data_IF_181251851452
#
_entry.id   IF_181251851452
#
_cell.length_a   1.000
_cell.length_b   1.000
_cell.length_c   1.000
_cell.angle_alpha   90.00
_cell.angle_beta   90.00
_cell.angle_gamma   90.00
#
_symmetry.space_group_name_H-M   'P 1'
#
loop_
_entity.id
_entity.type
_entity.pdbx_description
1 polymer ?
#
# COMPACT_ATOMS: atom_id res chain seq x y z
N UNK A 1 -16.11 -10.25 -5.47
CA UNK A 1 -15.18 -9.44 -4.37
C UNK A 1 -14.20 -7.92 -4.96
N UNK A 2 -13.02 -8.58 -5.86
CA UNK A 2 -11.89 -7.58 -5.98
C UNK A 2 -12.77 -6.24 -6.17
N UNK A 3 -13.65 -5.96 -7.14
CA UNK A 3 -13.98 -4.74 -6.87
C UNK A 3 -14.37 -3.94 -6.09
N UNK A 4 -15.48 -4.68 -5.07
CA UNK A 4 -15.98 -4.40 -3.59
C UNK A 4 -14.36 -3.86 -3.32
N UNK A 5 -13.45 -4.57 -2.53
CA UNK A 5 -12.16 -4.64 -2.11
C UNK A 5 -11.43 -3.27 -2.64
N UNK A 6 -11.58 -2.88 -3.96
CA UNK A 6 -11.13 -1.81 -4.53
C UNK A 6 -11.91 -0.58 -4.09
N UNK A 7 -12.98 -0.80 -4.43
CA UNK A 7 -13.90 0.40 -4.10
C UNK A 7 -13.42 1.11 -2.24
N UNK A 8 -13.52 -0.23 -1.65
CA UNK A 8 -13.34 0.03 -0.05
C UNK A 8 -12.47 0.43 -0.12
N UNK A 9 -11.20 0.00 -0.12
CA UNK A 9 -9.76 0.47 -0.06
C UNK A 9 -9.30 2.04 -0.74
N UNK A 10 -10.17 2.41 -1.79
CA UNK A 10 -10.34 3.48 -2.35
C UNK A 10 -10.74 4.61 -1.57
N UNK A 11 -11.82 3.99 -0.71
CA UNK A 11 -12.88 4.76 0.13
C UNK A 11 -11.92 5.25 1.49
N UNK A 12 -10.93 4.06 1.94
CA UNK A 12 -10.68 4.14 3.00
C UNK A 12 -9.79 5.52 3.43
N UNK A 13 -9.36 6.41 2.66
CA UNK A 13 -8.65 7.23 2.40
C UNK A 13 -9.32 8.22 2.90
N UNK A 14 -10.13 8.67 1.77
CA UNK A 14 -11.36 9.94 1.70
C UNK A 14 -11.55 10.53 3.45
N UNK A 15 -11.89 9.99 4.64
CA UNK A 15 -11.64 10.61 5.55
C UNK A 15 -11.22 11.29 6.15
N UNK A 16 -9.94 10.43 6.03
CA UNK A 16 -8.30 11.28 6.33
C UNK A 16 -8.16 12.33 5.48
N UNK A 17 -8.50 13.03 4.40
CA UNK A 17 -8.61 13.80 3.66
C UNK A 17 -9.42 14.68 3.97
N UNK A 18 -10.29 14.34 3.83
CA UNK A 18 -11.65 15.61 4.43
C UNK A 18 -11.41 16.08 5.77
N UNK A 19 -11.10 14.93 6.57
CA UNK A 19 -10.48 15.48 8.49
C UNK A 19 -9.16 16.60 7.61
N UNK A 20 -8.05 16.79 7.40
CA UNK A 20 -7.42 17.67 6.98
C UNK A 20 -7.24 18.48 6.25
N UNK A 21 -8.66 18.79 5.29
CA UNK A 21 -8.88 19.89 4.67
C UNK A 21 -9.89 20.77 6.10
N UNK A 22 -10.53 19.93 6.50
CA UNK A 22 -11.41 20.67 7.51
C UNK A 22 -10.81 21.55 8.84
N UNK A 23 -9.66 20.99 9.24
CA UNK A 23 -8.82 21.24 10.27
C UNK A 23 -7.67 21.95 9.75
N UNK A 24 -7.17 23.19 9.03
CA UNK A 24 -5.89 23.51 8.60
C UNK A 24 -5.36 24.07 9.92
N UNK A 25 -4.63 22.89 10.87
CA UNK A 25 -3.27 23.43 11.47
C UNK A 25 -2.31 23.72 11.35
N UNK A 26 -1.43 24.78 11.64
CA UNK A 26 0.05 24.44 11.43
C UNK A 26 0.79 23.52 11.95
N UNK A 27 0.66 22.80 12.28
CA UNK A 27 1.13 21.88 13.30
C UNK A 27 1.56 20.68 12.97
N UNK A 28 2.83 20.14 12.08
CA UNK A 28 3.68 18.93 12.06
C UNK A 28 3.46 17.92 12.53
N UNK A 29 2.69 18.09 13.69
CA UNK A 29 2.79 16.51 14.18
C UNK A 29 1.31 16.29 14.22
N UNK A 30 0.50 16.45 14.09
CA UNK A 30 -0.50 16.32 13.75
C UNK A 30 -1.15 14.91 12.39
N UNK A 31 -0.39 14.63 12.22
CA UNK A 31 0.02 13.34 10.56
C UNK A 31 0.29 11.70 11.55
N UNK A 32 1.18 11.85 12.77
CA UNK A 32 1.48 10.67 13.19
C UNK A 32 0.04 10.89 14.26
N UNK A 33 -0.80 11.83 14.98
CA UNK A 33 -1.76 11.07 15.40
C UNK A 33 -2.74 10.70 14.78
N UNK A 34 -3.37 11.40 13.08
CA UNK A 34 -4.06 10.50 12.46
C UNK A 34 -3.54 8.73 11.94
N UNK A 35 -2.04 9.10 11.66
CA UNK A 35 -1.56 7.51 11.57
C UNK A 35 -1.80 6.60 12.83
N UNK A 36 -2.06 7.26 13.98
CA UNK A 36 -1.41 6.33 15.57
C UNK A 36 -2.78 5.63 15.74
N UNK A 37 -4.12 6.69 15.41
CA UNK A 37 -5.62 6.33 15.35
C UNK A 37 -5.74 5.49 14.17
N UNK A 38 -5.19 5.27 13.25
CA UNK A 38 -5.46 4.54 12.08
C UNK A 38 -4.70 2.93 12.40
N UNK A 39 -3.35 3.34 13.01
CA UNK A 39 -3.04 1.93 12.83
C UNK A 39 -3.69 1.14 14.42
N UNK A 40 -3.90 2.06 15.65
CA UNK A 40 -4.55 1.33 16.92
C UNK A 40 -6.06 0.98 16.34
N UNK A 41 -6.98 1.52 15.34
CA UNK A 41 -8.24 0.98 14.96
C UNK A 41 -7.81 -0.54 14.37
N UNK A 42 -6.20 -0.49 13.28
CA UNK A 42 -6.10 -1.88 12.45
C UNK A 42 -5.84 -3.05 13.74
N UNK A 43 -4.77 -2.15 14.75
CA UNK A 43 -4.39 -3.26 15.73
C UNK A 43 -5.60 -4.48 16.26
N UNK A 44 -6.80 -3.47 16.68
CA UNK A 44 -7.85 -3.63 17.52
C UNK A 44 -8.62 -4.66 16.95
N UNK A 45 -9.14 -4.42 15.73
CA UNK A 45 -9.76 -5.15 14.61
C UNK A 45 -9.18 -6.12 14.09
N UNK A 46 -7.63 -6.39 14.30
CA UNK A 46 -6.73 -7.27 13.52
C UNK A 46 -6.93 -8.46 15.00
N UNK A 47 -6.50 -7.89 16.07
CA UNK A 47 -6.33 -8.63 17.20
C UNK A 47 -8.06 -9.41 17.25
N UNK A 48 -9.25 -8.59 16.98
CA UNK A 48 -10.43 -8.85 17.40
C UNK A 48 -10.64 -9.86 16.24
N UNK A 49 -10.27 -9.79 15.10
CA UNK A 49 -10.70 -10.83 13.90
C UNK A 49 -9.90 -12.30 14.50
N UNK A 50 -8.66 -12.45 15.28
CA UNK A 50 -7.70 -12.90 15.46
C UNK A 50 -8.47 -14.12 16.41
N UNK A 51 -9.13 -13.58 17.45
CA UNK A 51 -9.46 -13.97 18.57
C UNK A 51 -10.88 -14.52 18.32
N UNK A 52 -11.32 -14.03 17.44
CA UNK A 52 -12.82 -15.24 16.56
C UNK A 52 -12.81 -16.05 16.01
N UNK A 53 -11.19 -16.00 15.49
CA UNK A 53 -11.26 -17.31 14.37
C UNK A 53 -10.32 -18.17 14.96
N UNK A 54 -9.80 -17.91 16.28
CA UNK A 54 -9.02 -18.89 17.61
C UNK A 54 -10.11 -19.57 18.11
N UNK A 55 -11.41 -19.03 18.32
CA UNK A 55 -12.13 -19.82 18.85
C UNK A 55 -13.13 -20.36 18.23
N UNK A 56 -13.10 -19.79 17.09
CA UNK A 56 -14.00 -20.64 16.00
C UNK A 56 -13.47 -21.93 15.32
N UNK A 57 -12.40 -21.76 15.37
CA UNK A 57 -11.15 -22.81 14.24
C UNK A 57 -10.44 -24.09 15.20
N UNK A 58 -9.65 -23.74 16.46
CA UNK A 58 -8.97 -24.70 17.47
C UNK A 58 -7.96 -25.10 16.42
N UNK A 59 -7.80 -24.59 16.08
CA UNK A 59 -6.17 -24.77 15.09
C UNK A 59 -5.08 -24.37 15.27
N UNK A 60 -4.07 -25.18 15.16
CA UNK A 60 -2.57 -25.14 15.40
C UNK A 60 -2.13 -23.83 14.94
N UNK A 61 -1.25 -23.15 16.25
CA UNK A 61 -0.42 -21.46 16.15
C UNK A 61 0.33 -22.04 15.09
N UNK A 62 0.83 -22.64 14.65
CA UNK A 62 1.69 -22.39 13.26
C UNK A 62 1.91 -21.68 12.42
N UNK A 63 0.16 -21.32 12.15
CA UNK A 63 0.50 -20.22 10.86
C UNK A 63 0.74 -18.57 11.33
N UNK A 64 0.38 -18.66 12.63
CA UNK A 64 0.39 -17.14 13.24
C UNK A 64 1.78 -16.11 12.77
N UNK A 65 2.80 -16.98 13.42
CA UNK A 65 4.62 -16.27 12.94
C UNK A 65 4.27 -15.35 11.37
N UNK A 66 4.21 -16.46 10.55
CA UNK A 66 4.12 -15.90 8.91
C UNK A 66 3.58 -14.56 8.94
N UNK A 67 2.31 -14.81 9.49
CA UNK A 67 0.73 -13.80 9.53
C UNK A 67 1.27 -12.45 9.69
N UNK A 68 2.18 -12.72 11.25
CA UNK A 68 2.51 -11.71 12.43
C UNK A 68 3.74 -10.82 11.34
N UNK A 69 4.33 -11.58 10.40
CA UNK A 69 5.46 -10.70 10.05
C UNK A 69 5.10 -9.99 8.87
N UNK A 70 4.24 -10.71 8.10
CA UNK A 70 3.37 -10.30 6.97
C UNK A 70 2.47 -8.72 7.71
N UNK A 71 2.15 -8.82 8.54
CA UNK A 71 1.00 -7.75 9.05
C UNK A 71 2.22 -6.61 9.72
N UNK A 72 3.36 -7.06 9.94
CA UNK A 72 4.48 -6.18 10.41
C UNK A 72 5.06 -5.23 9.55
N UNK A 73 5.03 -5.98 8.40
CA UNK A 73 5.61 -5.51 6.93
C UNK A 73 4.83 -4.80 6.41
N UNK A 74 3.34 -4.82 6.73
CA UNK A 74 2.44 -4.31 5.82
C UNK A 74 1.94 -2.78 6.74
N UNK A 75 2.16 -2.72 7.48
CA UNK A 75 2.10 -1.42 8.62
C UNK A 75 3.19 -0.53 8.28
N UNK A 76 4.55 -1.48 8.69
CA UNK A 76 5.68 -0.19 8.03
C UNK A 76 5.22 -0.22 6.57
N UNK A 77 5.01 -0.27 5.78
CA UNK A 77 4.30 -0.09 3.90
C UNK A 77 3.18 1.42 4.41
N UNK A 78 2.85 1.25 4.96
CA UNK A 78 1.53 1.96 4.95
C UNK A 78 2.14 3.08 5.91
N UNK A 79 2.81 3.24 7.04
CA UNK A 79 3.13 4.49 7.36
C UNK A 79 4.30 5.34 6.32
N UNK A 80 5.30 4.85 5.63
CA UNK A 80 5.73 5.13 5.22
C UNK A 80 5.05 5.73 3.72
N UNK A 81 4.14 5.50 3.07
CA UNK A 81 2.93 5.67 2.38
C UNK A 81 2.14 6.59 3.21
N UNK A 82 1.71 7.15 4.63
CA UNK A 82 0.86 8.33 4.75
C UNK A 82 2.09 9.54 5.23
N UNK A 83 3.29 9.19 5.28
CA UNK A 83 4.44 10.20 5.45
C UNK A 83 5.12 10.54 3.81
N UNK A 84 4.72 10.00 2.65
CA UNK A 84 5.11 10.16 1.34
C UNK A 84 4.01 11.10 0.93
N UNK A 85 2.69 11.17 1.23
CA UNK A 85 1.49 11.19 1.33
C UNK A 85 1.46 12.41 1.57
N UNK A 86 1.92 13.00 2.73
CA UNK A 86 1.89 14.49 3.68
C UNK A 86 3.07 15.24 2.90
N UNK A 87 4.03 15.02 2.32
CA UNK A 87 4.96 15.78 1.78
C UNK A 87 5.22 15.64 -0.25
N UNK A 88 4.24 14.73 -0.42
CA UNK A 88 3.86 14.89 -2.05
C UNK A 88 2.27 14.65 -1.87
N UNK A 89 1.65 15.38 -2.62
CA UNK A 89 0.37 14.97 -3.00
C UNK A 89 0.21 13.74 -3.40
N UNK A 90 -1.16 13.31 -2.31
CA UNK A 90 -1.63 11.83 -2.20
C UNK A 90 -1.62 11.39 -4.34
N UNK A 91 -2.36 12.38 -4.95
CA UNK A 91 -2.22 12.62 -6.61
C UNK A 91 -1.02 11.54 -6.99
N UNK A 92 -0.15 12.00 -6.43
CA UNK A 92 1.34 11.83 -7.53
C UNK A 92 1.79 10.47 -6.47
N UNK A 93 2.08 10.70 -4.93
CA UNK A 93 2.36 9.59 -3.86
C UNK A 93 1.48 7.93 -4.60
N UNK A 94 0.35 8.10 -4.72
CA UNK A 94 -0.33 6.85 -4.98
C UNK A 94 -0.18 5.97 -6.20
N UNK A 95 0.16 6.51 -7.51
CA UNK A 95 0.64 6.00 -8.36
C UNK A 95 2.04 5.32 -8.08
N UNK A 96 3.33 6.13 -7.62
CA UNK A 96 4.41 5.36 -7.37
C UNK A 96 4.00 4.28 -6.24
N UNK A 97 3.84 4.61 -5.25
CA UNK A 97 3.35 2.96 -4.12
C UNK A 97 2.59 1.76 -5.14
N UNK A 98 1.75 2.12 -5.83
CA UNK A 98 0.82 0.88 -6.45
C UNK A 98 1.81 0.43 -7.38
N UNK A 99 2.16 1.09 -8.21
CA UNK A 99 3.24 0.53 -9.19
C UNK A 99 5.02 -0.41 -8.65
N UNK A 100 5.83 0.46 -7.94
CA UNK A 100 6.94 -0.21 -7.09
C UNK A 100 6.54 -1.85 -6.53
N UNK A 101 5.89 -2.06 -6.13
CA UNK A 101 5.63 -3.54 -5.57
C UNK A 101 5.21 -4.37 -6.71
N UNK A 102 4.38 -4.07 -7.91
CA UNK A 102 4.48 -4.70 -8.99
C UNK A 102 5.36 -5.11 -9.96
N UNK A 103 6.66 -4.13 -10.21
CA UNK A 103 7.77 -3.80 -10.43
C UNK A 103 9.07 -4.97 -9.84
N UNK A 104 8.63 -4.57 -8.75
CA UNK A 104 9.63 -5.64 -7.92
C UNK A 104 8.86 -7.14 -7.53
N UNK A 105 7.96 -7.07 -7.84
CA UNK A 105 7.44 -8.78 -7.71
C UNK A 105 7.39 -9.57 -9.39
N UNK A 106 7.46 -8.41 -10.37
CA UNK A 106 7.77 -8.76 -11.60
C UNK A 106 9.63 -9.43 -11.84
N UNK A 107 9.78 -8.28 -11.09
CA UNK A 107 11.91 -8.72 -10.92
C UNK A 107 11.89 -10.39 -10.13
N UNK A 108 11.48 -10.52 -9.14
CA UNK A 108 11.57 -11.58 -8.42
C UNK A 108 10.76 -12.29 -9.32
N UNK A 109 9.97 -12.71 -9.96
CA UNK A 109 9.27 -13.24 -10.98
C UNK A 109 9.88 -14.12 -11.82
N UNK A 110 10.81 -13.25 -12.39
CA UNK A 110 11.83 -13.41 -13.43
C UNK A 110 13.40 -14.25 -12.80
N UNK A 111 13.75 -13.49 -11.47
CA UNK A 111 15.12 -13.27 -11.53
C UNK A 111 15.17 -15.02 -10.34
N UNK A 112 13.94 -15.66 -8.99
CA UNK A 112 13.86 -15.96 -8.63
C UNK A 112 13.06 -17.48 -9.14
N UNK A 113 11.90 -17.19 -9.26
CA UNK A 113 10.97 -18.27 -9.96
C UNK A 113 11.27 -18.72 -11.35
N UNK A 114 12.12 -18.13 -11.80
CA UNK A 114 12.05 -17.70 -13.94
C UNK A 114 10.97 -18.49 -14.42
N UNK A 115 10.08 -18.00 -13.49
CA UNK A 115 8.65 -18.18 -13.85
C UNK A 115 8.38 -17.72 -15.94
N UNK A 116 8.28 -16.59 -16.46
CA UNK A 116 8.59 -16.10 -17.09
C UNK A 116 9.87 -16.16 -18.04
N UNK A 117 9.86 -17.67 -19.26
CA UNK A 117 10.83 -17.75 -19.82
C UNK A 117 10.05 -17.56 -21.42
N UNK A 118 11.71 -16.92 -21.96
CA UNK A 118 11.57 -16.49 -23.72
C UNK A 118 11.36 -14.82 -23.57
N UNK A 119 12.62 -15.00 -24.48
CA UNK A 119 12.83 -13.48 -25.21
C UNK A 119 11.68 -12.96 -25.26
N UNK A 120 10.68 -13.23 -25.95
CA UNK A 120 9.83 -12.14 -26.29
C UNK A 120 9.14 -12.12 -25.10
N UNK A 121 8.84 -12.39 -23.79
CA UNK A 121 7.80 -12.22 -22.74
C UNK A 121 8.76 -11.60 -22.16
N UNK A 122 10.11 -11.55 -21.89
CA UNK A 122 10.97 -10.82 -21.22
C UNK A 122 10.56 -9.43 -22.09
N UNK A 123 10.80 -8.91 -23.20
CA UNK A 123 10.76 -7.93 -24.04
C UNK A 123 9.26 -6.98 -23.59
N UNK A 124 8.17 -8.09 -23.79
CA UNK A 124 7.09 -7.62 -22.81
C UNK A 124 6.62 -6.89 -21.81
N UNK A 125 7.44 -7.98 -20.81
CA UNK A 125 7.75 -7.80 -19.36
C UNK A 125 8.65 -5.84 -19.21
N UNK A 126 9.81 -5.94 -19.99
CA UNK A 126 10.23 -4.97 -19.99
C UNK A 126 9.56 -3.46 -20.27
N UNK A 127 9.10 -3.84 -21.72
CA UNK A 127 8.32 -2.87 -22.36
C UNK A 127 7.29 -1.93 -21.37
N UNK A 128 6.63 -2.99 -20.64
CA UNK A 128 5.02 -2.80 -19.48
C UNK A 128 5.61 -1.96 -18.42
N UNK A 129 6.78 -2.40 -17.99
CA UNK A 129 7.97 -1.58 -16.80
C UNK A 129 8.29 -0.15 -17.07
N UNK A 130 8.69 -0.19 -18.35
CA UNK A 130 9.37 1.31 -19.08
C UNK A 130 8.09 2.14 -19.09
N UNK A 131 7.12 1.10 -20.07
CA UNK A 131 5.49 2.09 -19.98
C UNK A 131 5.02 2.77 -18.63
N UNK A 132 5.22 1.95 -17.67
CA UNK A 132 4.61 2.25 -16.22
C UNK A 132 5.73 3.37 -15.15
N UNK A 133 6.49 2.98 -15.69
CA UNK A 133 7.88 3.97 -15.04
C UNK A 133 7.31 5.39 -15.38
N UNK A 134 6.92 5.52 -16.92
CA UNK A 134 6.90 6.60 -18.07
C UNK A 134 5.64 7.47 -17.18
N UNK A 135 4.75 6.83 -17.84
CA UNK A 135 3.81 6.87 -16.88
C UNK A 135 3.60 7.46 -15.79
N UNK A 136 4.13 7.10 -14.39
CA UNK A 136 4.43 7.29 -13.02
C UNK A 136 5.23 8.66 -13.13
N UNK A 137 6.31 9.46 -14.33
CA UNK A 137 6.84 10.33 -14.06
C UNK A 137 5.76 11.47 -14.66
N UNK A 138 5.28 11.13 -16.08
CA UNK A 138 4.36 12.03 -16.74
C UNK A 138 3.22 12.49 -15.21
N UNK A 139 2.53 11.59 -14.63
CA UNK A 139 1.96 11.89 -13.47
C UNK A 139 2.45 12.93 -12.72
N UNK A 140 3.55 12.84 -12.17
CA UNK A 140 4.66 13.56 -11.26
C UNK A 140 4.89 14.93 -12.03
N UNK A 141 5.41 14.99 -12.98
CA UNK A 141 5.86 16.39 -13.51
C UNK A 141 4.16 17.05 -14.15
N UNK A 142 3.01 16.46 -14.64
CA UNK A 142 1.54 17.00 -14.62
C UNK A 142 1.41 17.90 -13.19
N UNK A 143 1.83 17.48 -12.12
CA UNK A 143 1.39 17.96 -11.11
C UNK A 143 1.98 19.24 -10.50
N UNK A 144 3.12 19.40 -11.56
CA UNK A 144 4.67 20.94 -11.04
C UNK A 144 3.50 21.99 -11.65
N UNK A 145 2.60 22.83 -11.24
CA UNK A 145 2.88 24.18 -10.91
C UNK A 145 4.02 24.93 -11.44
N UNK A 146 4.06 25.48 -13.03
CA UNK A 146 5.04 26.46 -13.00
C UNK A 146 4.88 27.40 -12.54
#
# INVERSE_FOLDING_TARGET
>A
MACVLGVLHGLMMSPLDILKQRHPADDKYRVLDYCFSYFSTVFFFSSLYFVIYCFVRREKMSVVIPTLIYGALWNIGMTGWFLSSDKLEQTVAYPITTRLPAIIGAIIDVVIFRSIKGRKNQIYLTFCMVLGVTAVVLIALSNQKF
#
